data_IF_234495640969
#
_entry.id   IF_234495640969
#
_cell.length_a   1.000
_cell.length_b   1.000
_cell.length_c   1.000
_cell.angle_alpha   90.00
_cell.angle_beta   90.00
_cell.angle_gamma   90.00
#
_symmetry.space_group_name_H-M   'P 1'
#
loop_
_entity.id
_entity.type
_entity.pdbx_description
1 polymer ?
#
# COMPACT_ATOMS: atom_id res chain seq x y z
N UNK A 1 -6.46 10.70 23.20
CA UNK A 1 -5.38 9.44 23.37
C UNK A 1 -4.19 9.86 22.37
N UNK A 2 -2.73 9.74 22.98
CA UNK A 2 -1.26 9.87 22.64
C UNK A 2 -1.50 8.39 22.10
N UNK A 3 -1.84 8.85 20.24
CA UNK A 3 -0.86 7.73 19.61
C UNK A 3 0.49 7.68 19.46
N UNK A 4 1.26 6.36 20.22
CA UNK A 4 2.06 5.96 20.18
C UNK A 4 2.94 5.75 18.79
N UNK A 5 4.20 6.61 18.65
CA UNK A 5 4.50 6.63 17.21
C UNK A 5 5.49 5.18 17.56
N UNK A 6 5.29 4.40 16.18
CA UNK A 6 6.12 2.99 16.35
C UNK A 6 6.95 3.47 15.43
N UNK A 7 8.61 3.23 15.84
CA UNK A 7 9.20 3.57 14.51
C UNK A 7 10.69 1.84 14.66
N UNK A 8 10.02 1.05 15.42
CA UNK A 8 10.59 -0.34 14.97
C UNK A 8 9.55 -1.44 14.17
N UNK A 9 9.70 -1.81 13.12
CA UNK A 9 9.15 -3.47 12.76
C UNK A 9 8.77 -4.00 13.66
N UNK A 10 9.82 -4.69 14.61
CA UNK A 10 9.14 -5.71 15.97
C UNK A 10 8.17 -4.95 16.95
N UNK A 11 7.78 -3.68 16.94
CA UNK A 11 6.88 -3.28 17.81
C UNK A 11 4.84 -3.44 16.95
N UNK A 12 5.44 -3.85 15.77
CA UNK A 12 3.99 -3.93 15.20
C UNK A 12 3.20 -5.41 15.39
N UNK A 13 1.92 -5.46 16.03
CA UNK A 13 1.64 -6.78 16.23
C UNK A 13 0.50 -7.26 15.21
N UNK A 14 0.43 -8.72 15.18
CA UNK A 14 0.09 -9.45 14.37
C UNK A 14 -1.59 -8.96 14.58
N UNK A 15 -2.77 -9.24 13.36
CA UNK A 15 -3.68 -8.84 13.94
C UNK A 15 -4.12 -7.10 14.24
N UNK A 16 -3.01 -6.27 13.94
CA UNK A 16 -3.36 -4.86 13.88
C UNK A 16 -3.51 -3.98 12.63
N UNK A 17 -3.33 -2.89 12.68
CA UNK A 17 -3.80 -1.84 11.58
C UNK A 17 -3.03 -0.74 11.33
N UNK A 18 -2.10 -0.35 10.81
CA UNK A 18 -1.12 0.86 11.03
C UNK A 18 -1.36 1.75 9.50
N UNK A 19 -0.55 2.72 10.00
CA UNK A 19 -0.49 3.55 8.66
C UNK A 19 1.04 4.59 8.73
N UNK A 20 1.42 4.58 7.65
CA UNK A 20 2.57 4.87 7.59
C UNK A 20 2.36 5.73 6.55
N UNK A 21 2.89 7.53 6.74
CA UNK A 21 2.24 8.27 5.53
C UNK A 21 1.15 8.35 4.43
N UNK A 22 1.76 7.71 3.73
CA UNK A 22 0.42 7.20 2.81
C UNK A 22 0.13 5.69 2.45
N UNK A 23 0.89 5.02 3.27
CA UNK A 23 0.78 3.95 3.00
C UNK A 23 -0.45 3.02 4.57
N UNK A 24 -0.49 1.99 4.49
CA UNK A 24 -1.79 1.47 5.08
C UNK A 24 -1.57 0.20 5.29
N UNK A 25 -0.88 -0.65 6.09
CA UNK A 25 -1.16 -2.45 6.64
C UNK A 25 -1.98 -2.79 7.72
N UNK A 26 -2.37 -4.05 7.29
CA UNK A 26 -2.74 -5.01 8.05
C UNK A 26 -1.86 -6.23 8.26
N UNK A 27 -1.62 -5.92 9.51
CA UNK A 27 -0.18 -7.19 9.81
C UNK A 27 -0.74 -8.64 10.01
N UNK A 28 -0.63 -9.38 8.69
CA UNK A 28 -1.44 -10.81 8.99
C UNK A 28 -0.42 -11.76 9.39
N UNK A 29 1.10 -11.50 9.67
CA UNK A 29 1.96 -12.83 10.48
C UNK A 29 3.41 -12.42 10.21
N UNK A 30 4.02 -13.26 10.60
CA UNK A 30 5.38 -12.77 10.73
C UNK A 30 6.50 -14.09 10.49
N UNK A 31 7.53 -13.65 9.29
CA UNK A 31 8.11 -14.89 8.97
C UNK A 31 9.46 -14.69 8.95
N UNK A 32 10.03 -15.96 9.91
CA UNK A 32 11.52 -16.07 10.32
C UNK A 32 12.21 -16.46 9.14
N UNK A 33 13.25 -15.66 9.02
CA UNK A 33 14.77 -15.91 8.07
C UNK A 33 16.00 -16.15 8.78
N UNK A 34 16.75 -16.23 7.86
CA UNK A 34 18.38 -16.35 8.55
C UNK A 34 18.57 -15.46 8.63
N UNK A 35 18.42 -14.14 7.53
CA UNK A 35 18.97 -12.71 7.44
C UNK A 35 17.94 -11.91 8.74
N UNK A 36 16.72 -12.23 8.78
CA UNK A 36 15.67 -11.29 10.07
C UNK A 36 14.96 -12.08 10.55
N UNK A 37 13.72 -11.44 11.18
CA UNK A 37 11.98 -11.44 11.09
C UNK A 37 11.78 -10.82 10.36
N UNK A 38 10.93 -10.97 9.19
CA UNK A 38 10.02 -10.34 8.10
C UNK A 38 8.23 -9.99 8.85
N UNK A 39 7.64 -9.05 8.75
CA UNK A 39 6.37 -9.19 8.58
C UNK A 39 5.71 -8.97 7.73
N UNK A 40 4.35 -9.66 7.61
CA UNK A 40 3.59 -10.17 6.42
C UNK A 40 2.51 -8.98 7.04
N UNK A 41 2.08 -8.29 5.70
CA UNK A 41 0.83 -7.82 6.04
C UNK A 41 0.20 -7.83 4.47
N UNK A 42 -1.32 -7.12 4.24
CA UNK A 42 -1.72 -6.60 3.22
C UNK A 42 -1.85 -4.88 3.60
N UNK A 43 -1.17 -4.69 2.22
CA UNK A 43 -0.85 -3.07 2.43
C UNK A 43 -1.44 -2.22 0.88
N UNK A 44 -1.67 -1.11 1.03
CA UNK A 44 -1.43 -0.22 0.00
C UNK A 44 -1.21 1.38 0.21
N UNK A 45 -0.98 1.98 -0.59
CA UNK A 45 -0.57 2.72 -0.56
C UNK A 45 -0.33 4.08 -1.61
N UNK A 46 -1.00 5.43 -0.97
CA UNK A 46 -1.25 6.81 -1.79
C UNK A 46 -0.32 7.20 -2.77
N UNK A 47 0.81 6.52 -3.48
CA UNK A 47 1.84 6.93 -4.15
C UNK A 47 1.48 7.47 -5.30
N UNK A 48 2.31 7.09 -6.81
CA UNK A 48 2.24 7.90 -7.89
C UNK A 48 1.95 6.35 -8.58
N UNK A 49 1.82 5.07 -8.28
CA UNK A 49 1.51 4.05 -8.98
C UNK A 49 0.56 3.90 -7.97
N UNK A 50 -0.30 3.75 -6.58
CA UNK A 50 -1.30 3.36 -6.02
C UNK A 50 -1.40 2.08 -6.28
N UNK A 51 -0.49 1.37 -5.57
CA UNK A 51 0.08 0.34 -5.29
C UNK A 51 -0.81 -0.48 -4.08
N UNK A 52 -1.10 -2.09 -4.60
CA UNK A 52 -1.84 -2.49 -3.67
C UNK A 52 -0.85 -3.89 -3.65
N UNK A 53 -0.59 -4.61 -2.48
CA UNK A 53 0.54 -5.58 -2.18
C UNK A 53 -0.25 -6.28 -1.02
N UNK A 54 -0.76 -7.87 -1.70
CA UNK A 54 -1.41 -9.12 -1.08
C UNK A 54 -1.20 -10.21 -0.87
N UNK A 55 0.30 -9.75 -1.28
CA UNK A 55 1.28 -11.12 -1.28
C UNK A 55 2.35 -11.64 -0.21
N UNK A 56 3.05 -10.05 0.24
CA UNK A 56 4.00 -10.35 1.62
C UNK A 56 4.63 -8.60 1.04
N UNK A 57 4.07 -7.50 1.59
CA UNK A 57 4.55 -6.16 1.35
C UNK A 57 6.05 -6.83 2.92
N UNK A 58 7.34 -6.27 2.96
CA UNK A 58 8.30 -6.95 3.48
C UNK A 58 8.40 -5.78 4.02
N UNK A 59 8.07 -5.37 5.35
CA UNK A 59 8.31 -4.55 5.81
C UNK A 59 9.77 -4.56 6.89
N UNK A 60 10.70 -4.45 5.71
CA UNK A 60 11.86 -4.60 5.67
C UNK A 60 12.50 -4.28 7.45
N UNK A 61 13.14 -5.19 7.99
CA UNK A 61 13.70 -5.03 9.13
C UNK A 61 14.46 -3.33 9.74
N UNK A 62 14.76 -2.62 8.44
CA UNK A 62 15.13 -1.43 8.60
C UNK A 62 14.15 -0.31 8.26
N UNK A 63 13.37 0.36 8.76
CA UNK A 63 12.40 1.41 8.85
C UNK A 63 13.17 2.47 9.66
N UNK A 64 14.13 2.39 9.03
CA UNK A 64 14.94 3.52 9.19
C UNK A 64 14.05 5.06 8.61
N UNK A 65 13.51 5.75 9.41
CA UNK A 65 12.65 6.88 8.92
C UNK A 65 10.70 6.64 9.09
N UNK A 66 10.47 5.41 9.31
CA UNK A 66 8.96 5.33 9.28
C UNK A 66 8.23 5.51 10.28
N UNK A 67 7.17 6.25 9.85
CA UNK A 67 6.39 7.13 11.30
C UNK A 67 4.59 6.24 11.29
N UNK A 68 5.13 4.67 11.94
CA UNK A 68 3.74 4.04 12.09
C UNK A 68 2.76 4.81 13.29
N UNK A 69 1.37 4.76 12.83
CA UNK A 69 0.66 5.16 13.76
C UNK A 69 -0.10 4.08 13.87
N UNK A 70 -0.84 3.14 14.98
CA UNK A 70 -1.71 2.32 14.83
C UNK A 70 -3.05 2.75 14.84
N UNK A 71 -4.18 2.34 13.96
CA UNK A 71 -5.20 2.82 13.25
C UNK A 71 -6.20 1.82 13.51
N UNK A 72 -7.02 2.41 13.62
CA UNK A 72 -8.74 0.99 13.95
C UNK A 72 -8.88 0.52 12.73
N UNK A 73 -9.45 -0.77 12.46
CA UNK A 73 -10.24 -1.18 11.31
C UNK A 73 -11.10 -0.65 10.75
N UNK A 74 -11.98 0.45 10.99
CA UNK A 74 -12.92 0.83 10.60
C UNK A 74 -11.82 2.40 9.53
N UNK A 75 -11.15 2.95 10.12
CA UNK A 75 -10.49 3.94 9.34
C UNK A 75 -9.49 3.51 8.27
N UNK A 76 -9.17 1.89 8.11
CA UNK A 76 -7.95 1.06 7.37
C UNK A 76 -9.04 0.56 6.00
N UNK A 77 -10.54 0.46 6.86
CA UNK A 77 -11.76 -0.22 5.63
C UNK A 77 -12.06 1.16 5.25
N UNK A 78 -12.26 2.37 5.84
CA UNK A 78 -12.86 3.28 4.48
C UNK A 78 -11.62 3.94 3.74
N UNK A 79 -10.28 4.08 4.14
CA UNK A 79 -9.14 4.46 3.43
C UNK A 79 -9.22 3.36 2.28
N UNK A 80 -9.30 2.31 2.15
CA UNK A 80 -9.08 0.93 1.49
C UNK A 80 -10.74 0.84 0.52
N UNK A 81 -11.46 1.12 0.78
CA UNK A 81 -12.76 1.61 -0.31
C UNK A 81 -12.62 2.71 -1.26
N UNK A 82 -12.08 3.78 -0.44
CA UNK A 82 -11.85 5.08 -1.15
C UNK A 82 -10.53 4.70 -1.95
N UNK A 83 -9.59 4.21 -2.12
CA UNK A 83 -8.21 3.22 -2.31
C UNK A 83 -8.83 2.63 -3.63
N UNK A 84 -9.93 1.72 -3.50
CA UNK A 84 -10.16 0.85 -4.78
C UNK A 84 -11.07 1.63 -5.80
N UNK A 85 -11.89 2.85 -5.52
CA UNK A 85 -12.63 3.60 -6.00
C UNK A 85 -11.50 4.12 -7.01
N UNK A 86 -10.47 5.32 -6.84
CA UNK A 86 -9.53 5.65 -7.35
C UNK A 86 -8.92 4.87 -8.35
N UNK A 87 -8.23 3.88 -7.58
CA UNK A 87 -7.44 3.00 -8.74
C UNK A 87 -8.19 2.82 -9.74
N UNK A 88 -9.76 2.29 -9.92
CA UNK A 88 -10.38 2.27 -10.77
C UNK A 88 -10.69 3.29 -11.99
N UNK A 89 -10.61 4.36 -11.17
CA UNK A 89 -10.94 5.29 -12.05
C UNK A 89 -9.33 6.17 -12.33
N UNK A 90 -8.45 5.59 -12.13
CA UNK A 90 -7.53 5.41 -12.53
C UNK A 90 -6.81 4.87 -13.63
N UNK A 91 -7.21 3.62 -13.91
CA UNK A 91 -7.22 2.36 -14.84
C UNK A 91 -8.13 2.66 -16.14
N UNK A 92 -9.75 3.09 -15.92
CA UNK A 92 -10.32 3.64 -16.85
C UNK A 92 -10.19 4.65 -17.64
N UNK A 93 -8.60 5.92 -17.32
CA UNK A 93 -8.46 6.94 -17.98
C UNK A 93 -7.08 5.97 -18.85
N UNK A 94 -6.03 5.33 -18.15
CA UNK A 94 -5.32 4.51 -18.62
C UNK A 94 -5.81 3.98 -19.82
N UNK A 95 -6.51 3.29 -19.87
CA UNK A 95 -7.23 2.53 -21.10
C UNK A 95 -7.97 3.43 -22.37
N UNK A 96 -8.25 4.44 -21.71
CA UNK A 96 -9.22 5.88 -22.68
C UNK A 96 -7.13 6.39 -23.34
N UNK A 97 -6.35 6.56 -22.31
CA UNK A 97 -5.40 6.82 -23.27
C UNK A 97 -4.53 6.00 -24.02
N UNK A 98 -4.39 4.84 -24.13
CA UNK A 98 -4.18 3.74 -24.83
C UNK A 98 -4.97 3.57 -26.16
N UNK A 99 -6.22 3.47 -25.65
CA UNK A 99 -7.19 3.60 -27.30
C UNK A 99 -7.05 5.57 -27.77
N UNK A 100 -7.00 6.16 -27.20
CA UNK A 100 -6.71 7.58 -28.01
C UNK A 100 -4.88 7.18 -29.13
N UNK A 101 -4.01 6.74 -28.11
CA UNK A 101 -2.65 6.65 -28.77
C UNK A 101 -2.84 5.98 -30.00
N UNK A 102 -3.38 4.22 -29.70
CA UNK A 102 -3.87 3.77 -30.65
C UNK A 102 -4.29 4.38 -32.15
N UNK A 103 -5.77 5.44 -31.79
CA UNK A 103 -6.09 6.04 -33.00
C UNK A 103 -5.05 7.18 -33.18
N UNK A 104 -4.22 7.47 -32.55
CA UNK A 104 -3.44 8.48 -33.37
C UNK A 104 -1.98 7.77 -34.37
N UNK A 105 -1.88 6.37 -33.45
CA UNK A 105 -0.81 5.77 -34.45
C UNK A 105 -1.41 4.94 -35.75
N UNK A 106 -2.58 4.66 -36.07
CA UNK A 106 -3.33 4.43 -37.50
C UNK A 106 -3.31 5.49 -38.43
N UNK A 107 -3.42 6.85 -37.42
CA UNK A 107 -3.52 8.15 -38.37
C UNK A 107 -2.47 8.29 -39.12
N UNK A 108 -0.73 7.83 -38.48
CA UNK A 108 -0.05 8.51 -38.83
C UNK A 108 0.18 7.84 -40.45
N UNK A 109 -0.14 8.66 -41.22
CA UNK A 109 0.51 8.29 -42.58
C UNK A 109 1.92 8.55 -43.29
N UNK A 110 2.73 7.73 -43.50
CA UNK A 110 4.18 7.20 -43.31
C UNK A 110 4.41 7.98 -44.72
#
# INVERSE_FOLDING_TARGET
METKKITQASELEIGKYYRDGNSYYYVTGRTEAPQGSFLNAISFTWDYDMSLDVSTPYIEEIVKDGSFEEINRDLFMNAFEHFKEEKQKLMILDIERLALANLKLKNITL
#
